data_IF_916793571322
#
_entry.id   IF_916793571322
#
_cell.length_a   1.000
_cell.length_b   1.000
_cell.length_c   1.000
_cell.angle_alpha   90.00
_cell.angle_beta   90.00
_cell.angle_gamma   90.00
#
_symmetry.space_group_name_H-M   'P 1'
#
loop_
_entity.id
_entity.type
_entity.pdbx_description
1 polymer ?
#
# COMPACT_ATOMS: atom_id res chain seq x y z
N UNK A 1 -18.48 -15.17 12.72
CA UNK A 1 -19.82 -15.11 13.35
C UNK A 1 -20.29 -13.81 12.12
N UNK A 2 -21.31 -13.86 11.53
CA UNK A 2 -21.61 -12.44 11.03
C UNK A 2 -22.36 -11.98 12.01
N UNK A 3 -22.13 -10.67 11.86
CA UNK A 3 -22.35 -9.39 12.76
C UNK A 3 -23.21 -8.26 11.44
N UNK A 4 -24.52 -7.99 11.53
CA UNK A 4 -25.57 -7.53 10.46
C UNK A 4 -25.45 -6.04 10.79
N UNK A 5 -25.03 -4.78 10.03
CA UNK A 5 -25.13 -3.49 10.41
C UNK A 5 -26.06 -2.93 9.28
N UNK A 6 -27.37 -2.74 9.60
CA UNK A 6 -28.79 -1.74 9.03
C UNK A 6 -27.73 -0.24 8.66
N UNK A 7 -28.58 0.40 7.56
CA UNK A 7 -28.26 1.82 7.97
C UNK A 7 -29.26 2.36 9.34
N UNK A 8 -28.75 3.37 9.35
CA UNK A 8 -28.66 4.00 10.71
C UNK A 8 -28.13 3.82 11.65
N UNK A 9 -27.42 2.78 11.64
CA UNK A 9 -27.04 1.42 13.16
C UNK A 9 -25.44 1.66 13.16
N UNK A 10 -24.85 1.87 14.40
CA UNK A 10 -23.30 1.79 14.35
C UNK A 10 -22.83 0.67 14.55
N UNK A 11 -21.09 0.82 13.47
CA UNK A 11 -21.00 -0.11 13.71
C UNK A 11 -19.94 -0.84 15.21
N UNK A 12 -19.90 -1.93 15.46
CA UNK A 12 -19.49 -2.71 16.24
C UNK A 12 -18.10 -1.99 17.17
N UNK A 13 -17.54 -1.71 18.63
CA UNK A 13 -16.44 -1.12 19.04
C UNK A 13 -15.06 -1.88 18.01
N UNK A 14 -15.08 -3.59 17.84
CA UNK A 14 -14.18 -3.90 17.92
C UNK A 14 -14.78 -5.85 16.18
N UNK A 15 -13.98 -5.58 15.48
CA UNK A 15 -14.59 -6.96 14.17
C UNK A 15 -12.98 -7.10 13.56
N UNK A 16 -12.82 -8.44 12.92
CA UNK A 16 -11.82 -8.90 12.39
C UNK A 16 -11.96 -8.14 10.96
N UNK A 17 -13.22 -7.82 10.10
CA UNK A 17 -13.31 -7.42 8.79
C UNK A 17 -14.71 -7.36 8.49
N UNK A 18 -14.75 -5.99 7.82
CA UNK A 18 -15.95 -5.78 7.66
C UNK A 18 -16.33 -5.16 5.95
N UNK A 19 -17.56 -5.72 5.31
CA UNK A 19 -18.13 -6.00 3.78
C UNK A 19 -19.33 -5.05 3.72
N UNK A 20 -19.02 -4.24 2.97
CA UNK A 20 -20.07 -3.22 2.56
C UNK A 20 -20.72 -4.05 1.19
N UNK A 21 -22.53 -3.67 1.62
CA UNK A 21 -23.23 -4.09 -0.08
C UNK A 21 -23.69 -3.51 -0.45
N UNK A 22 -22.80 -3.06 -2.02
CA UNK A 22 -22.79 -2.12 -2.84
C UNK A 22 -24.23 -2.71 -4.08
N UNK A 23 -25.04 -1.96 -4.29
CA UNK A 23 -25.33 -2.65 -5.63
C UNK A 23 -27.28 -1.97 -5.64
N UNK A 24 -28.33 -2.25 -6.78
CA UNK A 24 -29.47 -1.03 -6.45
C UNK A 24 -30.52 -2.13 -5.23
N UNK A 25 -30.96 -1.02 -4.66
CA UNK A 25 -31.94 -1.48 -3.88
C UNK A 25 -33.45 -1.49 -4.36
N UNK A 26 -34.48 -2.59 -4.12
CA UNK A 26 -35.72 -2.43 -4.44
C UNK A 26 -36.28 -0.85 -4.13
N UNK A 27 -36.94 -0.52 -4.44
CA UNK A 27 -37.80 0.99 -4.14
C UNK A 27 -39.34 0.60 -4.35
N UNK A 28 -39.78 -0.55 -4.50
CA UNK A 28 -41.38 -1.50 -4.27
C UNK A 28 -40.99 -2.32 -3.63
N UNK A 29 -42.32 -3.41 -3.08
CA UNK A 29 -42.28 -4.41 -2.46
C UNK A 29 -42.38 -5.47 -3.33
N UNK A 30 -42.90 -5.58 -4.54
CA UNK A 30 -43.05 -6.60 -5.62
C UNK A 30 -41.30 -7.24 -5.74
N UNK A 31 -40.44 -6.59 -5.90
CA UNK A 31 -39.20 -6.99 -6.27
C UNK A 31 -38.42 -7.17 -4.78
N UNK A 32 -37.60 -8.23 -4.73
CA UNK A 32 -37.01 -8.83 -3.64
C UNK A 32 -35.65 -8.29 -3.47
N UNK A 33 -34.95 -8.03 -2.34
CA UNK A 33 -33.60 -7.70 -2.08
C UNK A 33 -32.53 -8.90 -2.65
N UNK A 34 -31.75 -9.27 -3.17
CA UNK A 34 -31.06 -9.79 -3.66
C UNK A 34 -29.90 -9.65 -2.08
N UNK A 35 -29.74 -8.84 -1.27
CA UNK A 35 -29.03 -8.42 -0.34
C UNK A 35 -29.18 -9.70 0.66
N UNK A 36 -30.19 -10.15 1.52
CA UNK A 36 -30.75 -11.87 2.06
C UNK A 36 -29.52 -13.00 1.75
N UNK A 37 -29.65 -13.02 0.04
CA UNK A 37 -28.59 -14.07 -0.06
C UNK A 37 -27.25 -14.05 -0.23
N UNK A 38 -26.96 -12.83 -0.22
CA UNK A 38 -25.53 -12.75 0.03
C UNK A 38 -25.29 -12.71 1.40
N UNK A 39 -26.14 -12.17 2.17
CA UNK A 39 -26.05 -12.59 4.06
C UNK A 39 -25.90 -14.38 4.35
N UNK A 40 -26.44 -15.25 3.18
CA UNK A 40 -26.70 -16.48 3.53
C UNK A 40 -25.20 -16.87 3.04
N UNK A 41 -24.84 -16.51 1.72
CA UNK A 41 -23.60 -17.37 1.58
C UNK A 41 -22.52 -16.84 1.69
N UNK A 42 -22.13 -15.48 2.70
CA UNK A 42 -21.24 -15.14 3.46
C UNK A 42 -21.44 -16.35 4.83
N UNK A 43 -22.71 -16.23 5.60
CA UNK A 43 -22.63 -16.96 6.84
C UNK A 43 -22.32 -18.03 6.58
N UNK A 44 -22.66 -18.84 5.27
CA UNK A 44 -21.77 -19.83 5.05
C UNK A 44 -20.59 -20.05 5.10
N UNK A 45 -19.80 -19.22 4.13
CA UNK A 45 -18.96 -18.99 4.20
C UNK A 45 -17.50 -18.92 5.44
N UNK A 46 -18.06 -18.33 5.83
CA UNK A 46 -17.31 -17.96 7.47
C UNK A 46 -18.09 -18.76 8.76
N UNK A 47 -19.03 -19.95 8.61
CA UNK A 47 -19.51 -20.59 9.38
C UNK A 47 -18.58 -21.50 10.41
N UNK A 48 -17.64 -21.82 9.67
CA UNK A 48 -16.51 -22.77 10.65
C UNK A 48 -15.19 -21.79 11.19
N UNK A 49 -15.21 -20.43 10.62
CA UNK A 49 -14.07 -19.54 11.22
C UNK A 49 -14.44 -19.02 12.56
N UNK A 50 -13.54 -18.86 13.19
CA UNK A 50 -13.36 -17.71 14.72
C UNK A 50 -13.15 -16.52 13.95
N UNK A 51 -14.09 -15.91 13.39
CA UNK A 51 -13.66 -14.82 13.00
C UNK A 51 -14.81 -13.98 13.16
N UNK A 52 -14.75 -12.58 13.65
CA UNK A 52 -15.76 -11.61 13.58
C UNK A 52 -16.14 -10.75 12.21
N UNK A 53 -16.67 -10.73 11.39
CA UNK A 53 -17.44 -10.46 9.86
C UNK A 53 -18.39 -9.27 10.60
N UNK A 54 -18.15 -7.68 10.09
CA UNK A 54 -19.54 -7.10 10.10
C UNK A 54 -19.75 -7.47 8.50
N UNK A 55 -21.02 -7.06 8.23
CA UNK A 55 -21.47 -6.85 6.66
C UNK A 55 -22.79 -5.38 7.01
N UNK A 56 -22.07 -4.37 6.22
CA UNK A 56 -22.99 -3.08 6.16
C UNK A 56 -23.96 -3.41 5.21
N UNK A 57 -25.05 -2.95 5.39
CA UNK A 57 -26.26 -2.98 5.03
C UNK A 57 -26.82 -1.61 4.66
N UNK A 58 -27.35 -0.89 3.07
CA UNK A 58 -27.48 0.28 3.15
C UNK A 58 -28.98 0.24 2.79
N UNK A 59 -30.03 -1.06 3.34
CA UNK A 59 -31.15 -1.25 3.30
C UNK A 59 -31.68 -0.83 5.47
N UNK A 60 -32.54 -0.10 5.29
CA UNK A 60 -32.74 0.24 6.82
C UNK A 60 -33.55 -1.27 7.22
N UNK A 61 -32.83 -1.58 8.48
CA UNK A 61 -33.33 -3.11 9.47
C UNK A 61 -35.01 -3.31 9.18
N UNK A 62 -36.04 -2.38 9.25
CA UNK A 62 -37.21 -2.32 9.33
C UNK A 62 -37.81 -1.71 8.14
N UNK A 63 -36.94 -1.43 6.80
CA UNK A 63 -37.54 -1.23 5.50
C UNK A 63 -38.36 0.61 5.42
N UNK A 64 -37.85 1.68 6.52
CA UNK A 64 -38.15 2.61 7.25
C UNK A 64 -37.34 3.58 6.83
N UNK A 65 -37.08 4.59 5.38
CA UNK A 65 -36.29 5.20 5.34
C UNK A 65 -36.89 6.23 5.98
N UNK A 66 -35.63 7.56 6.77
CA UNK A 66 -35.71 8.31 7.17
C UNK A 66 -35.73 9.46 6.35
N UNK A 67 -36.99 10.41 6.95
CA UNK A 67 -37.61 11.78 6.42
C UNK A 67 -36.07 12.61 5.98
N UNK A 68 -35.55 12.72 6.36
CA UNK A 68 -33.86 13.50 6.66
C UNK A 68 -33.12 12.70 5.97
N UNK A 69 -33.48 11.65 4.46
CA UNK A 69 -32.81 10.80 3.58
C UNK A 69 -31.37 11.00 3.23
N UNK A 70 -31.32 13.01 2.71
CA UNK A 70 -29.63 12.84 2.28
C UNK A 70 -28.95 12.98 3.07
N UNK A 71 -29.11 13.59 4.41
CA UNK A 71 -28.12 13.40 5.78
C UNK A 71 -28.00 12.17 6.04
N UNK A 72 -28.87 11.74 6.67
CA UNK A 72 -28.69 10.33 7.47
C UNK A 72 -28.04 9.06 6.44
N UNK A 73 -28.88 8.77 5.22
CA UNK A 73 -28.68 7.94 4.59
C UNK A 73 -27.01 7.63 4.20
N UNK A 74 -27.26 9.30 3.46
CA UNK A 74 -25.82 9.37 2.60
C UNK A 74 -24.94 9.25 3.86
N UNK A 75 -24.64 9.89 5.02
CA UNK A 75 -23.56 10.05 5.88
C UNK A 75 -22.83 9.00 6.01
N UNK A 76 -24.59 7.57 6.57
CA UNK A 76 -24.21 6.44 7.10
C UNK A 76 -23.12 5.54 5.87
N UNK A 77 -23.99 5.99 4.25
CA UNK A 77 -23.36 4.71 3.52
C UNK A 77 -21.67 5.22 3.39
N UNK A 78 -21.21 6.85 3.10
CA UNK A 78 -20.30 7.58 3.00
C UNK A 78 -19.22 6.90 3.68
N UNK A 79 -19.50 6.62 5.94
CA UNK A 79 -18.68 6.57 6.64
C UNK A 79 -18.48 4.65 6.43
N UNK A 80 -19.43 3.72 5.96
CA UNK A 80 -19.33 2.59 6.01
C UNK A 80 -18.98 1.89 4.66
N UNK A 81 -18.60 2.87 3.89
CA UNK A 81 -18.11 2.21 2.37
C UNK A 81 -16.59 2.81 2.71
N UNK A 82 -16.02 3.79 2.96
CA UNK A 82 -14.78 4.42 3.85
C UNK A 82 -13.89 3.52 4.75
N UNK A 83 -15.08 2.68 5.29
CA UNK A 83 -14.52 2.11 6.26
C UNK A 83 -14.18 0.26 6.33
N UNK A 84 -15.32 -0.26 5.17
CA UNK A 84 -15.14 -1.43 4.49
C UNK A 84 -13.80 -2.24 4.05
N UNK A 85 -13.50 -3.12 4.52
CA UNK A 85 -12.54 -3.88 3.79
C UNK A 85 -12.05 -4.57 2.72
N UNK A 86 -13.84 -5.07 2.20
CA UNK A 86 -13.94 -5.30 0.92
C UNK A 86 -15.70 -4.74 0.45
N UNK A 87 -15.44 -4.17 -0.63
CA UNK A 87 -16.96 -3.62 -1.16
C UNK A 87 -17.21 -4.98 -2.20
N UNK A 88 -18.65 -5.27 -1.29
CA UNK A 88 -19.53 -6.20 -2.52
C UNK A 88 -20.26 -5.43 -3.62
N UNK A 89 -19.70 -5.47 -4.72
CA UNK A 89 -20.75 -4.62 -5.36
C UNK A 89 -21.64 -5.87 -6.21
N UNK A 90 -23.00 -6.54 -6.30
CA UNK A 90 -23.59 -7.38 -6.98
C UNK A 90 -24.74 -6.15 -7.49
N UNK A 91 -24.98 -6.00 -9.05
CA UNK A 91 -25.47 -5.11 -10.13
C UNK A 91 -26.29 -6.33 -10.65
N UNK A 92 -27.54 -6.64 -10.29
CA UNK A 92 -28.91 -6.97 -11.04
C UNK A 92 -29.61 -6.47 -12.10
N UNK A 93 -28.93 -5.49 -12.38
CA UNK A 93 -29.51 -4.50 -13.04
C UNK A 93 -31.08 -4.49 -14.02
N UNK A 94 -32.24 -4.39 -13.87
CA UNK A 94 -33.26 -4.38 -14.86
C UNK A 94 -34.18 -2.85 -14.86
N UNK A 95 -33.75 -2.69 -15.61
CA UNK A 95 -34.42 -1.05 -16.11
C UNK A 95 -35.84 -0.99 -16.30
N UNK A 96 -36.86 -2.67 -16.56
CA UNK A 96 -37.97 -2.42 -16.32
C UNK A 96 -38.63 -2.49 -14.60
N UNK A 97 -37.78 -2.85 -13.72
CA UNK A 97 -38.01 -3.31 -12.59
C UNK A 97 -37.56 -1.55 -11.15
N UNK A 98 -37.69 -2.00 -9.92
CA UNK A 98 -37.23 -0.50 -9.34
C UNK A 98 -35.12 -0.84 -9.31
N UNK A 99 -34.88 -2.06 -9.57
CA UNK A 99 -33.47 -2.05 -9.33
C UNK A 99 -32.58 -1.62 -10.57
N UNK A 100 -32.60 -0.34 -10.54
CA UNK A 100 -32.01 0.62 -11.87
C UNK A 100 -30.70 0.63 -11.41
N UNK A 101 -30.38 1.29 -10.13
CA UNK A 101 -28.51 1.52 -9.20
C UNK A 101 -27.89 2.33 -10.12
N UNK A 102 -28.73 3.74 -9.88
CA UNK A 102 -28.07 4.59 -10.63
C UNK A 102 -26.99 5.28 -9.40
N UNK A 103 -27.25 4.85 -8.15
CA UNK A 103 -26.07 6.04 -7.46
C UNK A 103 -25.56 4.75 -7.02
N UNK A 104 -25.81 3.60 -7.17
CA UNK A 104 -24.61 1.97 -7.28
C UNK A 104 -23.28 2.55 -8.50
N UNK A 105 -23.98 3.28 -9.65
CA UNK A 105 -22.90 3.54 -10.38
C UNK A 105 -21.88 4.45 -10.40
N UNK A 106 -21.96 5.45 -9.04
CA UNK A 106 -21.32 6.68 -8.80
C UNK A 106 -19.95 5.85 -7.34
N UNK A 107 -20.67 4.69 -6.31
CA UNK A 107 -20.39 4.27 -5.45
C UNK A 107 -19.05 3.52 -6.54
N UNK A 108 -19.63 2.27 -7.30
CA UNK A 108 -18.22 1.84 -8.34
C UNK A 108 -17.62 2.62 -8.54
N UNK A 109 -17.68 3.87 -9.00
CA UNK A 109 -16.75 4.94 -9.96
C UNK A 109 -15.92 5.34 -8.71
N UNK A 110 -16.68 5.62 -7.33
CA UNK A 110 -15.65 6.09 -6.82
C UNK A 110 -14.47 5.23 -5.80
N UNK A 111 -14.84 3.63 -6.01
CA UNK A 111 -14.30 2.62 -5.37
C UNK A 111 -13.33 1.73 -5.88
N UNK A 112 -13.76 1.53 -7.45
CA UNK A 112 -13.25 0.88 -8.85
C UNK A 112 -11.50 0.18 -8.53
N UNK A 113 -10.82 1.73 -8.01
CA UNK A 113 -9.32 1.69 -7.86
C UNK A 113 -8.97 1.48 -6.32
N UNK A 114 -9.40 1.36 -5.68
CA UNK A 114 -9.48 1.21 -4.08
C UNK A 114 -8.49 -0.11 -4.10
N UNK A 115 -9.08 -0.98 -4.82
CA UNK A 115 -8.33 -2.25 -4.56
C UNK A 115 -8.99 -3.46 -3.53
N UNK A 116 -10.26 -2.45 -2.69
CA UNK A 116 -10.99 -3.11 -1.86
C UNK A 116 -12.81 -3.84 -2.89
N UNK A 117 -12.76 -3.22 -4.05
CA UNK A 117 -14.11 -3.63 -4.89
C UNK A 117 -14.15 -4.73 -5.25
N UNK A 118 -15.46 -5.64 -5.22
CA UNK A 118 -14.88 -7.05 -6.12
C UNK A 118 -16.73 -6.37 -6.16
N UNK A 119 -16.44 -7.47 -7.90
CA UNK A 119 -17.49 -7.15 -8.72
C UNK A 119 -18.46 -8.19 -9.06
N UNK A 120 -19.59 -8.36 -9.31
CA UNK A 120 -20.78 -9.44 -10.15
C UNK A 120 -21.69 -8.57 -10.39
N UNK A 121 -22.27 -9.14 -11.63
CA UNK A 121 -23.92 -9.09 -12.14
C UNK A 121 -24.30 -10.32 -12.46
N UNK A 122 -25.53 -10.75 -12.66
CA UNK A 122 -25.81 -11.94 -13.69
C UNK A 122 -26.25 -11.58 -14.95
N UNK A 123 -25.92 -12.35 -16.00
CA UNK A 123 -25.85 -12.23 -17.26
C UNK A 123 -26.58 -11.68 -17.65
N UNK A 124 -27.80 -11.86 -17.78
CA UNK A 124 -29.10 -11.24 -18.49
C UNK A 124 -29.16 -9.20 -17.73
N UNK A 125 -28.02 -9.02 -16.97
CA UNK A 125 -28.26 -7.56 -16.10
C UNK A 125 -28.02 -6.03 -17.24
N UNK A 126 -29.00 -5.43 -17.35
CA UNK A 126 -29.01 -4.14 -18.57
C UNK A 126 -27.77 -3.44 -18.21
N UNK A 127 -27.23 -2.82 -19.06
CA UNK A 127 -26.29 -1.66 -19.30
C UNK A 127 -25.22 -1.65 -18.37
N UNK A 128 -24.57 -2.82 -18.50
CA UNK A 128 -23.11 -3.33 -17.63
C UNK A 128 -21.99 -3.05 -18.48
N UNK A 129 -22.18 -2.96 -19.36
CA UNK A 129 -21.03 -3.10 -20.36
C UNK A 129 -19.60 -2.30 -19.99
N UNK A 130 -20.20 -0.85 -19.51
CA UNK A 130 -19.01 0.04 -19.28
C UNK A 130 -18.58 -0.53 -17.66
N UNK A 131 -19.47 -0.53 -16.91
CA UNK A 131 -18.68 -0.82 -15.48
C UNK A 131 -18.21 -2.57 -15.61
N UNK A 132 -18.17 -3.22 -16.85
CA UNK A 132 -17.32 -4.46 -16.83
C UNK A 132 -15.97 -4.22 -17.69
N UNK A 133 -15.88 -3.15 -18.41
CA UNK A 133 -14.80 -2.69 -19.19
C UNK A 133 -13.84 -2.26 -18.38
N UNK A 134 -14.62 -1.02 -17.19
CA UNK A 134 -13.60 -0.29 -16.29
C UNK A 134 -13.18 -1.64 -15.38
N UNK A 135 -14.52 -2.51 -14.51
CA UNK A 135 -13.34 -3.88 -13.61
C UNK A 135 -12.77 -4.18 -14.25
N UNK A 136 -12.21 -4.74 -15.45
CA UNK A 136 -11.47 -5.51 -15.84
C UNK A 136 -10.40 -4.78 -16.23
N UNK A 137 -10.25 -3.26 -16.77
CA UNK A 137 -8.91 -2.50 -17.05
C UNK A 137 -8.21 -1.75 -16.04
N UNK A 138 -9.04 -1.82 -14.89
CA UNK A 138 -8.43 -0.87 -13.65
C UNK A 138 -7.49 -2.06 -12.77
N UNK A 139 -9.27 -3.10 -12.60
CA UNK A 139 -8.49 -4.11 -11.45
C UNK A 139 -7.50 -5.12 -12.21
N UNK A 140 -7.77 -5.96 -13.17
CA UNK A 140 -7.49 -7.07 -14.21
C UNK A 140 -8.07 -8.09 -13.63
N UNK A 141 -9.16 -8.19 -12.94
CA UNK A 141 -10.27 -9.44 -13.03
C UNK A 141 -11.42 -9.06 -13.63
N UNK A 142 -12.18 -10.20 -13.57
CA UNK A 142 -13.29 -9.93 -14.13
C UNK A 142 -14.33 -10.72 -13.43
N UNK A 143 -15.34 -9.94 -13.79
CA UNK A 143 -16.64 -9.47 -13.49
C UNK A 143 -17.38 -10.99 -13.11
N UNK A 144 -17.42 -11.52 -11.83
CA UNK A 144 -18.00 -12.45 -11.45
C UNK A 144 -19.67 -12.92 -12.02
N UNK A 145 -20.08 -13.63 -12.19
CA UNK A 145 -22.09 -14.05 -12.79
C UNK A 145 -22.67 -14.63 -11.92
N UNK A 146 -22.06 -15.21 -10.48
CA UNK A 146 -23.16 -15.39 -9.64
C UNK A 146 -22.38 -14.72 -8.20
N UNK A 147 -23.21 -14.87 -7.50
CA UNK A 147 -23.34 -14.19 -5.98
C UNK A 147 -22.46 -14.95 -5.30
N UNK A 148 -22.78 -16.51 -5.49
CA UNK A 148 -21.80 -17.61 -4.58
C UNK A 148 -20.57 -17.30 -4.98
N UNK A 149 -20.27 -17.46 -6.49
CA UNK A 149 -18.36 -16.94 -6.44
C UNK A 149 -18.06 -15.80 -6.05
N UNK A 150 -18.79 -14.40 -6.38
CA UNK A 150 -18.54 -13.22 -5.72
C UNK A 150 -18.07 -13.14 -4.11
N UNK A 151 -19.20 -13.76 -3.23
CA UNK A 151 -18.58 -14.17 -1.98
C UNK A 151 -17.57 -14.65 -1.51
N UNK A 152 -17.63 -16.18 -2.46
CA UNK A 152 -15.77 -16.50 -1.70
C UNK A 152 -15.27 -16.07 -2.30
N UNK A 153 -14.93 -15.32 -3.46
CA UNK A 153 -14.03 -14.33 -4.06
C UNK A 153 -13.42 -13.72 -2.74
N UNK A 154 -14.48 -12.81 -1.90
CA UNK A 154 -13.91 -11.94 -1.00
C UNK A 154 -13.70 -12.86 0.08
N UNK A 155 -14.17 -13.91 0.77
CA UNK A 155 -14.03 -14.49 1.76
C UNK A 155 -12.03 -15.55 1.42
N UNK A 156 -12.11 -15.53 0.41
CA UNK A 156 -10.46 -16.19 0.02
C UNK A 156 -9.49 -14.75 0.23
N UNK A 157 -10.06 -13.52 -0.47
CA UNK A 157 -9.70 -12.31 -0.28
C UNK A 157 -9.18 -11.55 1.32
N UNK A 158 -10.48 -11.67 1.96
CA UNK A 158 -10.29 -11.36 3.68
C UNK A 158 -9.20 -12.14 4.21
N UNK A 159 -9.42 -13.81 4.24
CA UNK A 159 -8.87 -14.72 4.82
C UNK A 159 -7.39 -14.44 4.64
N UNK A 160 -6.81 -14.09 3.00
CA UNK A 160 -5.03 -13.93 2.59
C UNK A 160 -4.90 -12.76 3.33
N UNK A 161 -5.64 -11.90 3.76
CA UNK A 161 -5.24 -10.36 4.02
C UNK A 161 -4.91 -11.08 6.21
N UNK A 162 -6.05 -11.06 6.60
CA UNK A 162 -6.07 -11.33 7.84
C UNK A 162 -5.01 -12.56 8.25
N UNK A 163 -4.34 -13.41 7.44
CA UNK A 163 -3.16 -14.00 7.58
C UNK A 163 -2.18 -13.62 7.11
N UNK A 164 -1.90 -12.85 7.06
CA UNK A 164 -0.65 -11.31 7.20
C UNK A 164 -0.81 -10.42 8.04
N UNK A 165 -1.53 -10.50 8.94
CA UNK A 165 -2.27 -9.87 10.46
C UNK A 165 -1.14 -10.21 11.70
N UNK A 166 -0.39 -9.65 12.23
CA UNK A 166 -0.27 -10.30 13.39
C UNK A 166 -0.93 -9.82 15.01
N UNK A 167 -2.11 -8.83 14.67
CA UNK A 167 -2.79 -8.66 15.13
C UNK A 167 -4.49 -8.47 13.93
N UNK A 168 -5.18 -9.56 14.09
CA UNK A 168 -6.73 -10.03 13.45
C UNK A 168 -7.72 -8.44 14.02
N UNK A 169 -7.53 -7.98 14.87
CA UNK A 169 -9.10 -7.82 15.88
C UNK A 169 -8.59 -6.37 15.75
N UNK A 170 -9.42 -5.73 15.31
CA UNK A 170 -9.24 -4.04 14.82
C UNK A 170 -10.44 -3.77 15.71
N UNK A 171 -9.73 -2.36 16.90
CA UNK A 171 -10.56 -1.68 17.72
C UNK A 171 -10.97 -0.05 17.26
N UNK A 172 -11.65 0.54 17.72
CA UNK A 172 -11.58 2.36 17.86
C UNK A 172 -11.35 2.43 16.26
N UNK A 173 -10.44 3.39 16.03
CA UNK A 173 -9.79 3.72 14.75
C UNK A 173 -9.10 3.50 13.87
N UNK A 174 -8.66 1.73 13.96
CA UNK A 174 -8.27 1.10 13.53
C UNK A 174 -8.73 0.24 12.81
N UNK A 175 -10.27 0.59 12.59
CA UNK A 175 -11.51 -0.43 11.73
C UNK A 175 -11.77 1.23 10.72
N UNK A 176 -10.92 1.78 10.34
CA UNK A 176 -11.32 2.76 9.32
C UNK A 176 -9.95 2.36 8.53
N UNK A 177 -9.02 1.79 8.87
CA UNK A 177 -7.73 1.40 8.06
C UNK A 177 -7.76 0.28 6.95
N UNK A 178 -8.37 0.14 5.63
CA UNK A 178 -8.73 -0.90 5.18
C UNK A 178 -7.78 -1.99 5.25
N UNK A 179 -8.49 -3.16 5.38
CA UNK A 179 -7.41 -4.31 5.71
C UNK A 179 -6.49 -4.90 4.46
N UNK A 180 -6.33 -4.25 3.17
CA UNK A 180 -5.02 -4.16 2.64
C UNK A 180 -4.04 -3.25 2.52
N UNK A 181 -4.29 -2.14 3.83
CA UNK A 181 -3.31 -1.48 3.86
C UNK A 181 -2.84 -1.76 5.80
N UNK A 182 -3.93 -1.78 6.48
CA UNK A 182 -3.61 -2.52 7.87
C UNK A 182 -2.57 -3.94 7.75
N UNK A 183 -2.49 -4.92 7.09
CA UNK A 183 -1.81 -6.17 6.58
C UNK A 183 -0.43 -5.79 6.38
N UNK A 184 -0.03 -4.45 5.89
CA UNK A 184 1.26 -3.92 5.51
C UNK A 184 2.28 -4.36 6.42
N UNK A 185 3.23 -4.37 6.16
CA UNK A 185 4.26 -3.96 7.03
C UNK A 185 4.61 -2.38 7.38
N UNK A 186 4.73 -1.98 6.20
CA UNK A 186 4.94 -0.31 6.47
C UNK A 186 4.11 0.50 7.82
N UNK A 187 2.69 -0.27 7.03
CA UNK A 187 1.69 0.22 7.84
C UNK A 187 2.01 -0.25 9.50
N UNK A 188 2.20 -1.16 9.68
CA UNK A 188 2.17 -1.63 10.81
C UNK A 188 3.35 -1.01 11.87
N UNK A 189 4.38 -0.94 10.75
CA UNK A 189 5.55 -0.49 11.59
C UNK A 189 5.38 1.56 11.99
N UNK A 190 4.67 1.99 10.96
CA UNK A 190 4.48 3.43 11.26
C UNK A 190 3.39 3.35 12.76
N UNK A 191 2.37 2.89 12.42
CA UNK A 191 1.25 2.51 13.62
C UNK A 191 1.89 1.79 14.98
N UNK A 192 3.06 0.97 15.15
CA UNK A 192 3.75 0.79 16.39
C UNK A 192 4.48 2.01 17.02
N UNK A 193 5.08 2.91 15.99
CA UNK A 193 5.96 3.91 16.54
C UNK A 193 4.81 4.85 17.17
N UNK A 194 4.04 5.28 16.53
CA UNK A 194 2.67 5.79 17.10
C UNK A 194 2.22 5.15 18.27
N UNK A 195 1.76 4.30 18.82
CA UNK A 195 1.85 3.60 19.87
C UNK A 195 3.04 3.83 20.98
N UNK A 196 4.04 3.73 20.58
CA UNK A 196 5.00 3.48 21.45
C UNK A 196 5.50 4.77 21.72
N UNK A 197 5.44 5.50 21.23
CA UNK A 197 4.71 7.69 21.43
C UNK A 197 3.57 7.66 22.33
N UNK A 198 2.94 6.90 22.41
CA UNK A 198 1.11 7.26 23.29
C UNK A 198 0.44 7.10 22.39
N UNK A 199 0.44 7.63 21.29
CA UNK A 199 -0.09 8.57 20.44
C UNK A 199 -1.78 7.06 20.04
N UNK A 200 -2.23 7.38 19.15
CA UNK A 200 -3.89 7.09 19.26
C UNK A 200 -4.49 7.50 17.95
N UNK A 201 -4.71 6.62 17.07
CA UNK A 201 -5.82 6.75 16.00
C UNK A 201 -6.87 6.69 16.17
N UNK A 202 -7.52 7.62 16.21
CA UNK A 202 -8.80 8.22 16.14
C UNK A 202 -9.60 7.66 14.90
N UNK A 203 -9.25 8.09 13.54
CA UNK A 203 -9.86 7.37 12.44
C UNK A 203 -8.90 7.69 11.14
N UNK A 204 -9.06 6.97 10.36
CA UNK A 204 -8.23 7.10 8.98
C UNK A 204 -9.08 6.74 8.01
N UNK A 205 -8.47 7.85 6.57
CA UNK A 205 -9.58 7.31 5.05
C UNK A 205 -8.18 7.36 3.91
N UNK A 206 -8.79 6.59 3.32
CA UNK A 206 -7.80 6.13 1.81
C UNK A 206 -8.12 7.11 0.97
N UNK A 207 -6.63 7.95 0.56
CA UNK A 207 -7.12 8.55 -0.35
C UNK A 207 -6.47 8.27 -1.69
N UNK A 208 -5.56 7.11 -1.75
CA UNK A 208 -4.83 6.49 -2.88
C UNK A 208 -4.35 5.26 -2.57
N UNK A 209 -4.13 4.43 -3.58
CA UNK A 209 -3.70 3.17 -3.27
C UNK A 209 -2.80 2.79 -4.99
N UNK A 210 -1.46 2.32 -4.92
CA UNK A 210 -1.48 1.70 -5.72
C UNK A 210 -0.71 0.17 -5.62
N UNK A 211 -1.36 -0.86 -6.44
CA UNK A 211 -1.32 -2.27 -6.54
C UNK A 211 0.03 -2.90 -7.63
N UNK A 212 0.63 -3.52 -6.94
CA UNK A 212 1.38 -4.37 -7.69
C UNK A 212 0.34 -5.32 -8.20
N UNK A 213 -0.45 -5.69 -9.40
CA UNK A 213 -1.23 -7.21 -9.97
C UNK A 213 -0.63 -8.05 -9.76
N UNK A 214 0.64 -8.15 -10.58
CA UNK A 214 0.95 -9.70 -10.32
C UNK A 214 1.49 -10.33 -9.48
N UNK A 215 1.84 -9.69 -8.52
CA UNK A 215 2.04 -10.34 -6.95
C UNK A 215 1.30 -9.67 -5.71
N UNK A 216 0.13 -9.44 -6.52
CA UNK A 216 -0.70 -8.83 -5.40
C UNK A 216 -0.47 -7.62 -4.07
N UNK A 217 0.51 -7.12 -4.71
CA UNK A 217 1.44 -6.43 -3.57
C UNK A 217 0.80 -4.32 -3.27
N UNK A 218 0.21 -3.96 -2.27
CA UNK A 218 -0.25 -2.93 -2.02
C UNK A 218 1.55 -2.18 -1.65
N UNK A 219 1.96 -1.95 -2.69
CA UNK A 219 3.15 -1.34 -2.57
C UNK A 219 3.63 0.55 -2.49
N UNK A 220 2.42 0.76 -2.38
CA UNK A 220 2.51 2.45 -1.83
C UNK A 220 1.13 2.75 -1.72
N UNK A 221 0.67 3.82 -0.89
CA UNK A 221 -0.48 4.39 -0.20
C UNK A 221 -0.77 5.59 0.21
N UNK A 222 -1.83 6.28 0.38
CA UNK A 222 -2.01 7.36 0.95
C UNK A 222 -3.14 7.29 2.16
N UNK A 223 -2.96 7.70 3.05
CA UNK A 223 -4.15 7.60 3.98
C UNK A 223 -4.07 9.07 4.54
N UNK A 224 -5.13 9.77 5.17
CA UNK A 224 -5.47 11.02 5.82
C UNK A 224 -5.73 10.16 7.16
N UNK A 225 -4.97 11.10 8.20
CA UNK A 225 -5.22 10.19 9.83
C UNK A 225 -6.06 11.25 10.47
N UNK A 226 -6.64 11.14 11.52
CA UNK A 226 -6.68 11.53 12.89
C UNK A 226 -5.97 11.07 13.88
N UNK A 227 -5.31 11.47 14.08
CA UNK A 227 -4.13 10.96 15.29
C UNK A 227 -4.30 12.30 16.94
N UNK A 228 -4.49 11.17 17.92
CA UNK A 228 -4.43 12.16 19.19
C UNK A 228 -2.90 11.45 19.54
N UNK A 229 -2.45 13.05 20.09
CA UNK A 229 -0.72 13.24 20.23
C UNK A 229 -0.66 13.02 22.08
N UNK A 230 -0.41 12.23 22.69
CA UNK A 230 -0.48 12.00 24.11
C UNK A 230 0.82 13.29 24.62
N UNK A 231 1.63 13.35 23.66
CA UNK A 231 2.19 14.74 24.50
C UNK A 231 1.80 15.86 24.27
N UNK A 232 1.14 16.38 23.87
CA UNK A 232 0.40 17.28 23.56
C UNK A 232 -1.01 17.66 23.61
N UNK A 233 -1.96 16.29 23.70
CA UNK A 233 -3.14 16.52 24.89
C UNK A 233 -3.86 17.00 23.65
N UNK A 234 -3.64 16.74 22.17
CA UNK A 234 -4.80 17.20 21.52
C UNK A 234 -4.55 16.52 20.39
N UNK A 235 -5.42 16.48 19.24
CA UNK A 235 -5.79 15.78 18.02
C UNK A 235 -5.44 16.32 16.70
N UNK A 236 -4.52 15.66 15.93
CA UNK A 236 -3.98 16.36 14.48
C UNK A 236 -4.84 15.40 13.74
N UNK A 237 -5.45 16.52 12.90
CA UNK A 237 -6.05 16.11 11.93
C UNK A 237 -5.90 16.31 10.41
N UNK A 238 -5.27 17.34 10.30
CA UNK A 238 -5.10 18.09 8.74
C UNK A 238 -3.83 17.26 8.12
N UNK A 239 -3.46 16.04 8.35
CA UNK A 239 -2.22 15.48 7.73
C UNK A 239 -2.43 14.17 6.83
N UNK A 240 -1.84 13.59 5.79
CA UNK A 240 -1.94 12.50 5.49
C UNK A 240 -0.61 11.49 5.54
N UNK A 241 -0.13 10.63 5.68
CA UNK A 241 0.69 9.92 5.33
C UNK A 241 0.94 9.34 4.13
N UNK A 242 2.01 9.09 3.49
CA UNK A 242 2.09 8.57 2.39
C UNK A 242 3.30 7.21 2.67
N UNK A 243 2.83 6.07 2.40
CA UNK A 243 4.14 5.32 2.56
C UNK A 243 4.25 4.18 1.50
N UNK A 244 5.55 3.54 1.35
CA UNK A 244 5.56 2.47 0.26
C UNK A 244 6.58 1.31 1.01
N UNK A 245 7.02 0.48 0.91
CA UNK A 245 8.15 -0.95 1.16
C UNK A 245 9.44 0.34 1.80
N UNK A 246 9.66 -0.42 2.58
CA UNK A 246 11.03 -0.02 3.06
C UNK A 246 12.25 -0.16 2.16
N UNK A 247 13.14 -0.13 1.79
CA UNK A 247 14.08 0.22 1.48
C UNK A 247 15.72 -0.77 2.00
N UNK A 248 16.24 -0.93 0.83
CA UNK A 248 17.98 -1.37 1.44
C UNK A 248 18.49 -0.68 1.01
N UNK A 249 19.61 0.36 1.20
CA UNK A 249 20.87 1.14 0.68
C UNK A 249 21.79 0.68 0.77
N UNK A 250 22.99 0.64 -0.11
CA UNK A 250 24.13 -0.08 -0.32
C UNK A 250 25.25 1.67 -0.28
N UNK A 251 25.87 1.82 0.71
CA UNK A 251 27.03 2.78 0.55
C UNK A 251 28.33 2.07 0.23
N UNK A 252 28.86 1.41 -0.97
CA UNK A 252 29.94 0.94 -1.40
C UNK A 252 30.87 2.18 -1.71
N UNK A 253 32.47 2.29 -0.85
CA UNK A 253 33.45 3.49 -1.18
C UNK A 253 34.01 2.88 -0.79
N UNK A 254 35.50 3.02 -1.66
CA UNK A 254 37.24 3.02 -1.29
C UNK A 254 37.63 4.34 -0.30
N UNK A 255 37.79 3.96 0.92
CA UNK A 255 38.38 5.32 1.58
C UNK A 255 39.95 5.62 1.51
N UNK A 256 39.73 6.58 1.12
CA UNK A 256 41.25 7.24 0.61
C UNK A 256 42.11 6.92 2.31
N UNK A 257 43.33 6.94 1.88
CA UNK A 257 44.33 6.42 3.18
C UNK A 257 44.33 7.81 4.38
N UNK A 258 44.53 9.02 3.75
CA UNK A 258 44.82 10.08 4.52
C UNK A 258 43.40 11.05 4.64
N UNK A 259 43.56 11.63 3.10
CA UNK A 259 42.62 12.93 2.44
C UNK A 259 40.97 11.96 2.38
N UNK A 260 40.01 11.95 3.79
CA UNK A 260 38.98 11.32 3.68
C UNK A 260 38.03 12.27 2.77
N UNK A 261 38.07 13.62 2.06
CA UNK A 261 37.03 13.63 0.90
C UNK A 261 37.97 13.35 -0.30
N UNK A 262 38.87 12.72 -0.61
CA UNK A 262 39.77 11.91 -1.67
C UNK A 262 38.81 10.43 -1.20
N UNK A 263 38.17 9.96 -0.73
CA UNK A 263 37.39 8.67 -0.88
C UNK A 263 36.08 8.85 -2.45
N UNK A 264 36.50 7.77 -2.45
CA UNK A 264 35.64 7.52 -4.00
C UNK A 264 34.42 6.68 -3.44
N UNK A 265 33.13 6.63 -4.38
CA UNK A 265 32.50 6.12 -3.55
C UNK A 265 31.84 5.70 -5.16
N UNK A 266 30.99 4.21 -5.30
CA UNK A 266 30.28 4.14 -6.32
C UNK A 266 28.34 4.59 -6.34
N UNK A 267 27.98 5.26 -6.98
CA UNK A 267 26.69 5.19 -6.99
C UNK A 267 25.93 4.42 -8.68
N UNK A 268 24.89 5.09 -8.75
CA UNK A 268 24.31 4.31 -9.95
C UNK A 268 23.83 5.51 -10.54
N UNK A 269 23.69 5.67 -11.55
CA UNK A 269 22.73 6.80 -12.10
C UNK A 269 21.20 5.91 -12.97
N UNK A 270 20.33 6.72 -12.83
CA UNK A 270 19.01 5.85 -13.55
C UNK A 270 17.65 6.79 -13.61
N UNK A 271 17.37 6.87 -15.00
CA UNK A 271 16.43 7.64 -15.09
C UNK A 271 14.79 7.15 -14.68
N UNK A 272 14.77 8.35 -13.41
CA UNK A 272 13.48 8.30 -12.93
C UNK A 272 12.56 9.25 -13.05
N UNK A 273 11.29 8.90 -13.34
CA UNK A 273 10.38 9.95 -13.91
C UNK A 273 10.30 11.24 -12.59
N UNK A 274 10.57 10.76 -11.92
CA UNK A 274 10.49 12.55 -10.60
C UNK A 274 11.47 12.70 -10.33
N UNK A 275 12.71 12.60 -11.41
CA UNK A 275 14.15 13.02 -11.21
C UNK A 275 13.96 14.99 -11.74
N UNK A 276 14.46 15.72 -10.84
CA UNK A 276 14.36 17.53 -11.10
C UNK A 276 15.64 17.61 -11.04
N UNK A 277 16.56 17.04 -11.85
CA UNK A 277 18.01 17.17 -12.52
C UNK A 277 18.09 18.42 -13.57
N UNK A 278 19.45 18.52 -14.08
CA UNK A 278 19.80 18.74 -15.46
C UNK A 278 19.60 17.65 -16.28
N UNK A 279 19.96 16.34 -16.24
CA UNK A 279 19.92 15.40 -17.52
C UNK A 279 18.89 15.10 -16.99
N UNK A 280 18.26 14.82 -16.08
CA UNK A 280 16.88 14.00 -16.09
C UNK A 280 17.33 12.80 -15.36
N UNK A 281 18.16 12.26 -15.18
CA UNK A 281 18.60 11.15 -14.58
C UNK A 281 18.82 12.00 -12.63
N UNK A 282 18.31 10.64 -11.48
CA UNK A 282 18.42 10.63 -10.46
C UNK A 282 19.96 9.58 -10.43
N UNK A 283 20.85 10.41 -9.82
CA UNK A 283 21.67 9.64 -8.68
C UNK A 283 21.71 9.50 -7.90
N UNK A 284 21.83 7.98 -7.42
CA UNK A 284 21.67 7.19 -6.11
C UNK A 284 22.53 6.36 -6.09
N UNK A 285 22.62 6.25 -4.53
CA UNK A 285 23.29 5.40 -4.24
C UNK A 285 22.23 3.62 -4.46
N UNK A 286 23.02 2.52 -4.93
CA UNK A 286 22.70 1.28 -5.52
C UNK A 286 21.59 0.86 -4.21
N UNK A 287 20.22 0.20 -4.71
CA UNK A 287 19.40 -0.10 -3.39
C UNK A 287 18.05 -0.28 -4.16
N UNK A 288 17.16 -1.31 -3.02
CA UNK A 288 15.93 -1.43 -3.92
C UNK A 288 15.11 -1.95 -2.53
N UNK A 289 13.62 -2.21 -3.26
CA UNK A 289 13.04 -3.31 -2.03
C UNK A 289 12.51 -4.25 -1.92
N UNK A 290 12.72 -5.28 -1.14
CA UNK A 290 12.91 -6.70 -1.41
C UNK A 290 11.11 -7.23 -1.64
N UNK A 291 11.04 -7.27 -2.83
CA UNK A 291 9.50 -8.01 -3.00
C UNK A 291 9.34 -9.88 -2.44
N UNK A 292 10.81 -10.45 -2.22
CA UNK A 292 11.01 -11.57 -1.52
C UNK A 292 11.29 -11.69 -0.07
N UNK A 293 10.36 -12.61 0.61
CA UNK A 293 10.98 -12.51 2.22
C UNK A 293 12.47 -13.24 2.13
N UNK A 294 13.89 -12.29 1.57
CA UNK A 294 15.17 -13.13 1.80
C UNK A 294 15.34 -11.84 2.74
N UNK A 295 16.29 -12.50 3.72
CA UNK A 295 17.17 -11.17 4.93
C UNK A 295 17.51 -9.76 4.25
N UNK A 296 17.20 -8.58 4.78
CA UNK A 296 17.40 -7.46 4.73
C UNK A 296 18.95 -7.34 3.89
N UNK A 297 19.67 -7.82 4.43
CA UNK A 297 20.77 -8.04 4.43
C UNK A 297 21.15 -8.42 2.82
N UNK A 298 20.63 -10.04 2.75
CA UNK A 298 20.82 -10.09 0.94
C UNK A 298 19.94 -9.66 0.06
N UNK A 299 18.86 -8.82 0.54
CA UNK A 299 18.23 -7.96 -0.65
C UNK A 299 19.52 -6.62 -0.64
N UNK A 300 20.34 -5.83 -0.21
CA UNK A 300 21.21 -5.11 0.08
C UNK A 300 22.41 -5.81 -1.03
N UNK A 301 22.65 -7.12 -0.46
CA UNK A 301 23.66 -7.66 -1.45
C UNK A 301 23.21 -8.11 -3.20
N UNK A 302 22.36 -8.31 -3.18
CA UNK A 302 21.60 -8.74 -4.58
C UNK A 302 21.54 -7.42 -5.46
N UNK A 303 21.18 -6.13 -4.98
CA UNK A 303 20.98 -5.19 -5.46
C UNK A 303 22.04 -4.51 -6.03
N UNK A 304 23.11 -4.58 -5.04
CA UNK A 304 24.44 -4.20 -5.57
C UNK A 304 24.74 -4.53 -6.43
N UNK A 305 24.94 -6.24 -6.96
CA UNK A 305 25.32 -6.90 -7.69
C UNK A 305 24.18 -6.69 -9.07
N UNK A 306 23.05 -6.34 -9.03
CA UNK A 306 22.01 -6.23 -10.35
C UNK A 306 22.10 -5.05 -10.87
N UNK A 307 22.22 -3.89 -9.96
CA UNK A 307 22.73 -2.44 -10.20
C UNK A 307 24.20 -2.02 -11.06
N UNK A 308 25.27 -2.99 -10.30
CA UNK A 308 26.09 -2.58 -10.66
C UNK A 308 27.20 -3.44 -11.13
N UNK A 309 27.18 -4.97 -10.80
CA UNK A 309 27.57 -6.08 -11.11
C UNK A 309 29.26 -6.55 -10.17
N UNK A 310 28.98 -5.41 -9.40
CA UNK A 310 30.07 -5.54 -8.05
C UNK A 310 29.48 -6.85 -7.35
N UNK A 311 30.32 -7.93 -7.13
CA UNK A 311 30.20 -9.17 -6.03
C UNK A 311 30.76 -8.74 -5.23
N UNK A 312 30.55 -8.19 -3.74
CA UNK A 312 31.06 -8.19 -2.18
C UNK A 312 30.21 -9.17 -1.90
N UNK A 313 31.11 -10.23 -0.66
CA UNK A 313 30.82 -10.95 0.85
C UNK A 313 29.94 -10.21 1.05
N UNK A 314 28.61 -10.90 1.66
CA UNK A 314 27.73 -10.44 2.53
C UNK A 314 28.46 -9.94 3.89
N UNK A 315 29.23 -10.92 4.57
CA UNK A 315 29.93 -10.68 5.32
C UNK A 315 30.99 -8.80 5.44
N UNK A 316 31.06 -8.44 4.73
CA UNK A 316 31.64 -7.29 4.10
C UNK A 316 30.97 -5.92 4.75
N UNK A 317 29.27 -6.28 4.56
CA UNK A 317 28.73 -5.01 4.62
C UNK A 317 27.95 -4.73 5.95
N UNK A 318 28.40 -3.77 6.65
CA UNK A 318 28.11 -3.08 7.95
C UNK A 318 26.48 -2.91 7.88
N UNK A 319 26.01 -3.12 8.86
CA UNK A 319 24.81 -2.05 8.66
C UNK A 319 25.24 -0.97 10.20
N UNK A 320 24.44 0.21 9.29
CA UNK A 320 24.64 1.57 9.78
C UNK A 320 23.55 1.70 10.64
N UNK A 321 22.66 2.26 10.32
CA UNK A 321 21.02 2.59 10.99
C UNK A 321 19.50 2.43 9.83
N UNK A 322 18.76 2.51 10.36
CA UNK A 322 17.23 2.57 9.78
C UNK A 322 16.42 3.69 10.06
N UNK A 323 16.29 4.59 8.95
CA UNK A 323 15.72 5.92 9.35
C UNK A 323 14.71 6.02 8.26
N UNK A 324 13.82 7.49 8.22
CA UNK A 324 13.24 7.96 7.64
C UNK A 324 13.92 8.92 6.71
N UNK A 325 13.66 9.01 5.19
CA UNK A 325 14.38 9.91 3.89
C UNK A 325 13.91 11.27 3.85
N UNK A 326 12.90 11.33 4.08
CA UNK A 326 11.92 12.49 3.75
C UNK A 326 10.27 12.63 5.42
N UNK A 327 10.92 12.58 6.72
CA UNK A 327 9.78 12.05 7.80
C UNK A 327 8.72 12.91 7.01
N UNK A 328 8.57 14.20 6.67
CA UNK A 328 7.13 14.93 6.57
C UNK A 328 6.07 14.62 5.23
N UNK A 329 6.97 13.87 4.40
CA UNK A 329 6.45 13.25 3.11
C UNK A 329 5.85 11.68 3.29
N UNK A 330 6.91 10.93 4.00
CA UNK A 330 6.51 9.19 3.28
C UNK A 330 7.33 8.83 4.90
N UNK A 331 6.55 7.83 5.15
CA UNK A 331 6.56 6.92 6.35
C UNK A 331 7.52 5.69 6.67
N UNK A 332 8.04 5.64 5.45
CA UNK A 332 9.19 4.63 4.92
C UNK A 332 10.74 4.83 5.30
N UNK A 333 11.13 3.86 5.54
CA UNK A 333 12.72 3.76 6.16
C UNK A 333 13.52 3.02 4.74
N UNK A 334 15.16 3.46 5.20
CA UNK A 334 15.96 3.24 4.20
C UNK A 334 16.89 2.15 5.29
N UNK A 335 17.23 1.10 5.09
CA UNK A 335 18.30 0.54 6.01
C UNK A 335 19.72 0.55 5.17
N UNK A 336 20.42 1.06 5.66
CA UNK A 336 21.84 1.63 5.25
C UNK A 336 22.98 0.62 5.49
N UNK A 337 23.55 -0.16 4.65
CA UNK A 337 24.53 -0.64 4.69
C UNK A 337 25.79 -0.16 4.23
N UNK A 338 27.06 -0.12 4.78
CA UNK A 338 28.16 0.11 4.51
C UNK A 338 29.00 -0.76 3.64
N UNK A 339 29.86 -0.85 2.73
CA UNK A 339 30.47 -1.53 2.00
C UNK A 339 32.10 -0.95 1.85
N UNK A 340 32.68 -1.04 2.81
CA UNK A 340 34.62 -0.67 2.23
C UNK A 340 35.07 -1.66 1.01
N UNK A 341 35.47 -1.19 -0.20
CA UNK A 341 36.08 -1.46 -1.35
C UNK A 341 37.59 -1.27 -0.75
N UNK A 342 38.07 -2.46 -1.83
CA UNK A 342 39.24 -1.94 -1.49
C UNK A 342 39.90 -1.36 -2.98
N UNK A 343 41.51 -1.09 -3.55
CA UNK A 343 41.75 -1.00 -4.62
C UNK A 343 41.68 -1.26 -6.00
N UNK A 344 41.31 -2.60 -6.01
CA UNK A 344 41.10 -3.26 -6.69
C UNK A 344 39.45 -3.37 -7.51
N UNK A 345 38.57 -3.52 -6.36
CA UNK A 345 37.38 -3.25 -6.40
C UNK A 345 36.47 -2.02 -6.93
N UNK A 346 37.50 -0.71 -6.51
CA UNK A 346 36.93 0.68 -6.47
C UNK A 346 38.05 0.92 -8.28
N UNK A 347 39.04 0.51 -9.13
CA UNK A 347 39.21 0.85 -10.14
C UNK A 347 38.62 -0.10 -10.96
N UNK A 348 38.13 -1.58 -10.47
CA UNK A 348 36.74 -1.93 -11.57
C UNK A 348 35.59 -1.29 -11.45
N UNK A 349 35.19 -0.30 -10.95
CA UNK A 349 34.21 0.44 -10.80
C UNK A 349 34.43 1.44 -11.54
N UNK A 350 35.03 1.93 -11.73
CA UNK A 350 35.50 2.95 -12.48
C UNK A 350 35.69 2.39 -14.10
N UNK A 351 36.15 1.28 -14.43
CA UNK A 351 36.54 0.64 -15.78
C UNK A 351 34.96 0.46 -15.77
N UNK A 352 34.33 0.11 -15.19
CA UNK A 352 32.52 -0.29 -15.49
C UNK A 352 31.96 1.11 -15.88
N UNK A 353 32.24 2.30 -15.29
CA UNK A 353 31.65 3.45 -15.46
C UNK A 353 32.17 4.13 -17.05
N UNK A 354 33.78 4.25 -17.22
CA UNK A 354 34.57 4.26 -18.58
C UNK A 354 33.51 3.87 -19.81
N UNK A 355 33.43 2.63 -19.10
CA UNK A 355 32.79 1.70 -20.58
C UNK A 355 31.35 2.35 -20.51
N UNK A 356 30.60 2.60 -19.85
CA UNK A 356 29.03 2.96 -20.29
C UNK A 356 28.49 1.92 -20.30
N UNK A 357 28.78 0.63 -19.76
CA UNK A 357 27.96 -0.65 -19.58
C UNK A 357 26.35 -0.02 -18.64
N UNK A 358 25.24 -0.41 -19.30
CA UNK A 358 24.02 -0.92 -18.41
C UNK A 358 23.90 -2.04 -17.48
N UNK A 359 23.36 -1.78 -16.57
CA UNK A 359 23.03 -2.92 -15.81
C UNK A 359 21.24 -2.70 -15.17
N UNK A 360 20.63 -3.51 -14.30
CA UNK A 360 19.31 -3.35 -13.84
C UNK A 360 18.47 -4.41 -14.66
N UNK A 361 17.23 -4.56 -14.63
CA UNK A 361 16.55 -6.03 -14.96
C UNK A 361 15.76 -5.11 -16.08
N UNK A 362 16.20 -5.35 -17.56
CA UNK A 362 15.42 -4.51 -18.50
C UNK A 362 13.96 -5.09 -18.97
N UNK A 363 13.75 -5.95 -18.73
CA UNK A 363 12.47 -6.77 -18.37
C UNK A 363 11.32 -5.70 -17.64
N UNK A 364 11.92 -5.07 -16.68
CA UNK A 364 11.40 -4.52 -15.86
C UNK A 364 11.25 -2.84 -15.84
N UNK A 365 12.29 -2.63 -17.21
CA UNK A 365 12.20 -1.69 -17.80
C UNK A 365 13.23 -0.37 -17.00
N UNK A 366 14.05 -1.29 -16.05
CA UNK A 366 15.40 -0.73 -15.30
C UNK A 366 16.93 -0.31 -16.11
N UNK A 367 16.73 0.51 -15.87
CA UNK A 367 18.33 0.61 -16.92
C UNK A 367 19.67 1.67 -15.80
N UNK A 368 20.62 0.77 -15.44
CA UNK A 368 21.35 1.88 -14.13
C UNK A 368 22.45 1.51 -14.92
N UNK A 369 23.34 2.89 -14.71
CA UNK A 369 24.80 3.48 -15.29
C UNK A 369 25.61 3.62 -14.08
N UNK A 370 26.68 2.99 -14.28
CA UNK A 370 27.50 3.14 -12.56
C UNK A 370 28.78 4.14 -12.80
N UNK A 371 28.40 4.84 -11.96
CA UNK A 371 29.41 6.22 -11.43
C UNK A 371 30.10 6.02 -10.44
N UNK A 372 31.44 7.01 -10.64
CA UNK A 372 32.49 6.98 -9.01
C UNK A 372 32.76 8.26 -8.90
N UNK A 373 32.13 8.38 -7.86
CA UNK A 373 32.60 10.38 -7.82
C UNK A 373 33.52 10.38 -6.35
N UNK A 374 34.16 11.75 -5.89
CA UNK A 374 34.92 11.74 -4.45
C UNK A 374 33.74 12.04 -3.91
N UNK A 375 34.25 11.83 -2.79
CA UNK A 375 33.29 12.59 -1.38
C UNK A 375 33.29 13.82 -1.08
N UNK A 376 34.11 14.78 -1.68
CA UNK A 376 34.39 16.14 -1.70
C UNK A 376 33.79 16.66 -2.87
N UNK A 377 33.10 16.27 -4.06
CA UNK A 377 31.87 16.46 -5.26
C UNK A 377 30.31 15.65 -4.87
N UNK A 378 30.38 14.77 -3.59
CA UNK A 378 28.56 14.29 -3.56
C UNK A 378 28.20 14.86 -3.86
N UNK A 379 27.33 16.17 -3.28
CA UNK A 379 26.21 16.87 -2.84
C UNK A 379 26.41 17.83 -4.25
N UNK A 380 27.03 17.48 -5.52
CA UNK A 380 26.91 17.90 -6.91
C UNK A 380 25.84 17.08 -7.60
N UNK A 381 25.89 15.90 -6.90
CA UNK A 381 25.31 14.97 -7.75
C UNK A 381 23.59 14.44 -7.17
N UNK A 382 23.73 13.87 -5.76
CA UNK A 382 22.84 12.99 -4.98
C UNK A 382 21.81 14.16 -4.08
N UNK A 383 21.00 13.50 -3.77
CA UNK A 383 19.86 15.00 -2.87
C UNK A 383 20.56 14.47 -1.36
N UNK A 384 19.93 15.07 -0.91
CA UNK A 384 20.19 15.40 0.66
C UNK A 384 20.37 14.43 2.00
N UNK A 385 19.18 13.00 1.31
CA UNK A 385 19.39 11.39 2.09
C UNK A 385 20.17 10.74 1.31
N UNK A 386 20.59 10.94 0.37
CA UNK A 386 21.97 10.22 -0.35
C UNK A 386 23.20 10.78 0.73
N UNK A 387 23.51 11.58 0.09
CA UNK A 387 24.29 12.76 1.00
C UNK A 387 24.42 12.61 2.08
N UNK A 388 23.80 12.75 3.38
CA UNK A 388 23.90 12.19 4.73
C UNK A 388 24.18 10.55 4.97
N UNK A 389 23.57 9.45 3.70
CA UNK A 389 23.67 8.73 4.10
C UNK A 389 25.54 7.93 3.96
N UNK A 390 25.55 8.88 2.69
CA UNK A 390 27.06 8.55 2.50
C UNK A 390 28.49 9.06 3.70
N UNK A 391 28.10 10.51 3.79
CA UNK A 391 28.58 11.05 4.87
C UNK A 391 28.95 10.44 6.34
N UNK A 392 27.49 9.83 7.08
CA UNK A 392 27.03 9.00 8.24
C UNK A 392 28.08 7.47 7.18
N UNK A 393 28.10 7.07 6.67
CA UNK A 393 28.87 5.78 6.60
C UNK A 393 30.77 6.20 6.23
N UNK A 394 31.14 7.28 5.83
CA UNK A 394 32.72 7.09 5.70
C UNK A 394 33.03 8.01 7.03
N UNK A 395 32.25 8.69 7.59
CA UNK A 395 32.74 9.67 8.55
C UNK A 395 32.20 9.09 10.06
N UNK A 396 31.52 8.14 10.23
CA UNK A 396 31.17 8.00 11.54
C UNK A 396 32.12 6.09 11.43
N UNK A 397 32.85 5.82 10.60
CA UNK A 397 33.94 4.19 10.03
C UNK A 397 34.93 5.46 10.91
N UNK A 398 35.69 6.59 11.34
CA UNK A 398 36.44 6.98 12.07
C UNK A 398 36.65 7.43 13.44
N UNK A 399 35.23 6.52 14.42
CA UNK A 399 35.37 6.52 15.56
C UNK A 399 35.27 4.65 15.81
#
# INVERSE_FOLDING_TARGET
>A
MITEIYAYEKAPQSYNASIFLVGPTPRTNEVKSWRPKALKALSEAYKNQQLEIVVFIPEPRNGVYSSNYIIKQVEWEKQHLEMADAILAWVPRDMNTSLTGLTTNIEFGKYVESGKLFYGRPDNAEHIRYLDWMYANVTRRQPLNSLAALTDEIATYLQQKLDNCDNKVRKAGERYVPLNIWSTKPFQNWYQSQRQAGNQLIDAKLLWTFLIHKVNLTFSYALHVNVWIAAEDRIKSNEFIISRTDISVVVPYWKHPTEVFDSEIVLIKEFRSPARTKDGFVHELPGGSAFKRSGILQVASDELYEETSIRISSERFKHLDSKQLAATWSTHFANVYAVALNKQEIDYAKEIAASGQTFGVKKDTEMTYVEVCKLRDIGKYVDWSMEGMIYRAILASSS
#
